data_IF_720833711177
#
_entry.id   IF_720833711177
#
_cell.length_a   1.000
_cell.length_b   1.000
_cell.length_c   1.000
_cell.angle_alpha   90.00
_cell.angle_beta   90.00
_cell.angle_gamma   90.00
#
_symmetry.space_group_name_H-M   'P 1'
#
loop_
_entity.id
_entity.type
_entity.pdbx_description
1 polymer ?
#
# COMPACT_ATOMS: atom_id res chain seq x y z
N UNK A 1 10.13 -1.85 7.29
CA UNK A 1 10.89 -0.62 7.31
C UNK A 1 11.02 -0.69 8.84
N UNK A 2 11.79 -0.03 9.38
CA UNK A 2 11.72 1.37 10.32
C UNK A 2 11.85 2.65 10.44
N UNK A 3 10.53 3.13 10.46
CA UNK A 3 10.60 4.50 10.34
C UNK A 3 11.59 4.97 11.44
N UNK A 4 12.31 5.99 10.67
CA UNK A 4 13.53 6.38 11.11
C UNK A 4 13.57 8.11 11.82
N UNK A 5 12.67 8.70 10.68
CA UNK A 5 12.02 10.03 11.17
C UNK A 5 11.37 10.69 12.06
N UNK A 6 9.89 9.71 12.56
CA UNK A 6 9.06 10.62 13.26
C UNK A 6 8.37 9.34 14.31
N UNK A 7 8.07 9.39 15.30
CA UNK A 7 7.26 8.60 15.82
C UNK A 7 5.69 7.94 15.68
N UNK A 8 5.31 6.49 16.08
CA UNK A 8 4.11 6.22 15.38
C UNK A 8 2.97 7.44 15.86
N UNK A 9 1.73 7.08 14.84
CA UNK A 9 0.76 7.82 15.01
C UNK A 9 -0.03 7.80 16.29
N UNK A 10 0.22 8.58 17.10
CA UNK A 10 -0.68 8.73 18.44
C UNK A 10 -1.29 9.95 19.35
N UNK A 11 -2.13 9.66 19.79
CA UNK A 11 -3.18 11.12 20.67
C UNK A 11 -1.57 11.26 21.42
N UNK A 12 -1.60 12.61 21.70
CA UNK A 12 -1.14 13.24 22.94
C UNK A 12 -1.88 14.13 23.77
N UNK A 13 -2.90 13.99 23.54
CA UNK A 13 -4.17 14.64 24.30
C UNK A 13 -4.91 13.38 25.17
N UNK A 14 -5.14 14.21 26.61
CA UNK A 14 -5.87 13.03 27.39
C UNK A 14 -7.32 13.07 27.10
N UNK A 15 -7.99 11.51 28.26
CA UNK A 15 -8.97 10.90 27.40
C UNK A 15 -9.86 11.68 27.62
N UNK A 16 -10.63 12.90 28.40
CA UNK A 16 -11.54 13.83 29.22
C UNK A 16 -11.27 14.89 27.73
N UNK A 17 -10.06 15.06 27.21
CA UNK A 17 -9.72 15.78 25.80
C UNK A 17 -10.65 15.03 24.59
N UNK A 18 -9.85 14.26 24.65
CA UNK A 18 -10.68 13.07 23.26
C UNK A 18 -12.46 13.35 23.25
N UNK A 19 -13.14 13.62 23.84
CA UNK A 19 -14.62 13.33 23.95
C UNK A 19 -15.13 15.19 23.17
N UNK A 20 -14.19 16.10 23.86
CA UNK A 20 -14.01 17.25 23.54
C UNK A 20 -13.96 17.39 22.00
N UNK A 21 -12.77 16.94 21.89
CA UNK A 21 -12.40 17.49 20.50
C UNK A 21 -12.75 16.40 19.45
N UNK A 22 -13.51 15.17 19.59
CA UNK A 22 -14.39 14.34 19.00
C UNK A 22 -15.48 15.57 18.47
N UNK A 23 -16.15 16.13 19.63
CA UNK A 23 -17.18 16.88 19.41
C UNK A 23 -17.19 18.38 18.68
N UNK A 24 -16.06 18.72 18.35
CA UNK A 24 -15.59 19.59 17.76
C UNK A 24 -15.42 19.36 16.43
N UNK A 25 -14.70 18.03 16.56
CA UNK A 25 -14.23 17.68 14.79
C UNK A 25 -15.48 17.09 13.89
N UNK A 26 -16.31 16.65 14.47
CA UNK A 26 -17.75 15.57 13.99
C UNK A 26 -18.13 16.68 13.07
N UNK A 27 -18.37 18.40 13.62
CA UNK A 27 -18.81 19.64 13.12
C UNK A 27 -17.84 20.42 12.36
N UNK A 28 -16.60 19.63 12.10
CA UNK A 28 -15.73 20.44 11.18
C UNK A 28 -15.92 20.12 9.53
N UNK A 29 -15.69 21.59 9.17
CA UNK A 29 -15.78 21.15 7.15
C UNK A 29 -15.29 20.54 6.41
N UNK A 30 -14.36 19.96 7.18
CA UNK A 30 -13.00 18.68 6.05
C UNK A 30 -13.41 17.49 6.43
N UNK A 31 -13.01 17.32 5.22
CA UNK A 31 -13.50 15.76 4.92
C UNK A 31 -15.20 15.51 4.84
N UNK A 32 -15.61 14.50 4.82
CA UNK A 32 -17.01 14.19 5.11
C UNK A 32 -17.42 14.20 6.54
N UNK A 33 -18.60 14.68 6.75
CA UNK A 33 -18.92 15.20 8.27
C UNK A 33 -19.18 14.10 9.14
N UNK A 34 -18.23 14.35 10.06
CA UNK A 34 -17.47 13.06 11.39
C UNK A 34 -16.76 11.68 11.11
N UNK A 35 -16.08 11.92 9.62
CA UNK A 35 -14.85 11.65 9.37
C UNK A 35 -13.56 11.62 10.35
N UNK A 36 -13.49 13.30 10.73
CA UNK A 36 -12.29 13.65 11.60
C UNK A 36 -12.52 13.19 13.13
N UNK A 37 -13.62 12.85 13.30
CA UNK A 37 -13.96 12.84 14.35
C UNK A 37 -14.25 10.87 15.09
N UNK A 38 -14.08 10.24 13.53
CA UNK A 38 -14.07 9.10 13.53
C UNK A 38 -12.43 8.56 13.65
N UNK A 39 -11.98 8.90 12.62
CA UNK A 39 -10.71 8.87 13.00
C UNK A 39 -9.78 9.02 14.36
N UNK A 40 -10.16 10.37 14.73
CA UNK A 40 -9.49 10.62 16.25
C UNK A 40 -9.98 9.14 16.71
N UNK A 41 -10.94 8.63 17.13
CA UNK A 41 -11.94 7.57 18.06
C UNK A 41 -10.81 6.47 17.56
N UNK A 42 -10.27 5.78 15.99
CA UNK A 42 -9.67 4.60 15.62
C UNK A 42 -8.63 5.21 16.40
N UNK A 43 -7.84 6.22 16.18
CA UNK A 43 -6.48 6.32 16.53
C UNK A 43 -6.35 6.36 18.09
N UNK A 44 -7.11 6.67 19.26
CA UNK A 44 -7.79 6.12 20.30
C UNK A 44 -7.14 4.93 20.91
N UNK A 45 -8.47 4.15 20.11
CA UNK A 45 -8.84 2.61 20.52
C UNK A 45 -7.58 2.20 19.93
N UNK A 46 -6.75 2.65 19.27
CA UNK A 46 -5.43 1.85 18.57
C UNK A 46 -4.82 1.80 19.73
N UNK A 47 -4.36 3.45 20.76
CA UNK A 47 -3.24 3.56 21.35
C UNK A 47 -4.00 2.47 22.82
N UNK A 48 -5.29 2.85 23.09
CA UNK A 48 -5.28 1.57 24.39
C UNK A 48 -5.45 0.19 23.91
N UNK A 49 -5.15 -0.04 22.79
CA UNK A 49 -5.24 -1.61 22.35
C UNK A 49 -3.76 -2.04 23.15
N UNK A 50 -3.21 -1.12 21.99
CA UNK A 50 -1.37 -1.18 22.70
C UNK A 50 -1.21 -1.42 24.49
N UNK A 51 -1.71 -1.22 25.32
CA UNK A 51 -1.63 -1.56 26.48
C UNK A 51 -2.14 -2.67 27.25
N UNK A 52 -2.84 -3.32 26.20
CA UNK A 52 -3.67 -4.35 26.66
C UNK A 52 -2.51 -5.64 26.34
N UNK A 53 -3.48 -6.90 26.90
CA UNK A 53 -2.35 -8.38 26.42
C UNK A 53 -2.35 -8.97 24.62
N UNK A 54 -2.13 -10.22 24.63
CA UNK A 54 -2.31 -10.27 23.41
C UNK A 54 -3.93 -11.02 23.36
N UNK A 55 -4.96 -11.31 22.81
CA UNK A 55 -5.50 -12.04 22.31
C UNK A 55 -5.93 -13.45 22.64
N UNK A 56 -6.31 -14.25 22.91
CA UNK A 56 -6.24 -15.89 23.61
C UNK A 56 -7.26 -16.70 22.59
N UNK A 57 -6.80 -17.82 21.78
CA UNK A 57 -8.00 -17.74 20.71
C UNK A 57 -8.11 -19.48 20.95
N UNK A 58 -9.36 -20.14 20.87
CA UNK A 58 -9.59 -21.70 21.21
C UNK A 58 -9.61 -21.81 19.56
N UNK A 59 -8.93 -22.73 19.35
CA UNK A 59 -8.91 -23.25 17.48
C UNK A 59 -9.08 -24.52 17.76
N UNK A 60 -9.84 -24.92 16.76
CA UNK A 60 -10.73 -26.18 16.60
C UNK A 60 -10.49 -26.84 15.03
N UNK A 61 -10.13 -27.83 15.02
CA UNK A 61 -9.73 -28.37 12.96
C UNK A 61 -10.49 -29.22 13.30
N UNK A 62 -12.00 -29.27 12.67
CA UNK A 62 -12.01 -30.19 11.69
C UNK A 62 -12.02 -31.08 10.77
N UNK A 63 -11.68 -32.13 10.11
CA UNK A 63 -11.23 -33.01 9.29
C UNK A 63 -12.18 -34.25 9.07
N UNK A 64 -13.14 -33.69 7.78
CA UNK A 64 -13.69 -34.62 7.28
C UNK A 64 -13.15 -35.34 6.35
N UNK A 65 -13.40 -36.77 6.55
CA UNK A 65 -12.22 -37.81 5.61
C UNK A 65 -13.79 -38.33 4.52
N UNK A 66 -13.24 -38.25 3.16
CA UNK A 66 -13.92 -39.23 1.94
C UNK A 66 -13.68 -40.90 2.41
N UNK A 67 -14.61 -41.04 2.69
CA UNK A 67 -14.56 -42.76 3.09
C UNK A 67 -13.80 -44.08 2.04
N UNK A 68 -14.02 -43.43 0.85
CA UNK A 68 -13.42 -44.01 -0.24
C UNK A 68 -12.37 -43.79 -1.43
N UNK A 69 -12.25 -42.25 -0.59
CA UNK A 69 -11.55 -41.26 -1.66
C UNK A 69 -10.21 -40.55 -0.97
N UNK A 70 -9.36 -40.48 -1.14
CA UNK A 70 -7.80 -40.06 -0.41
C UNK A 70 -8.40 -38.19 -0.60
N UNK A 71 -9.57 -37.91 -0.15
CA UNK A 71 -9.81 -36.41 -0.09
C UNK A 71 -10.02 -36.50 1.45
N UNK A 72 -9.86 -34.70 1.78
CA UNK A 72 -10.21 -34.72 2.80
C UNK A 72 -10.54 -32.80 3.35
N UNK A 73 -11.26 -32.52 4.06
CA UNK A 73 -11.45 -31.21 4.02
C UNK A 73 -11.34 -30.93 5.46
N UNK A 74 -10.67 -30.22 5.67
CA UNK A 74 -10.23 -29.24 6.94
C UNK A 74 -10.71 -28.14 7.35
N UNK A 75 -11.26 -27.36 8.39
CA UNK A 75 -12.07 -26.56 8.44
C UNK A 75 -11.09 -26.04 10.26
N UNK A 76 -11.12 -24.89 10.01
CA UNK A 76 -10.40 -24.52 11.31
C UNK A 76 -11.60 -23.26 11.68
N UNK A 77 -12.22 -23.49 12.98
CA UNK A 77 -12.81 -22.96 13.50
C UNK A 77 -12.26 -22.14 14.83
N UNK A 78 -12.67 -20.65 14.98
CA UNK A 78 -11.72 -20.36 15.96
C UNK A 78 -12.38 -19.32 17.07
N UNK A 79 -12.59 -19.07 18.17
CA UNK A 79 -13.46 -18.94 18.93
C UNK A 79 -12.47 -17.67 19.81
N UNK A 80 -12.88 -16.79 20.46
CA UNK A 80 -12.59 -15.80 21.50
C UNK A 80 -12.50 -16.15 22.88
N UNK A 81 -11.73 -17.09 23.71
CA UNK A 81 -11.19 -17.19 25.14
C UNK A 81 -10.69 -15.96 25.82
N UNK A 82 -10.11 -15.15 25.27
CA UNK A 82 -9.62 -13.96 26.35
C UNK A 82 -9.51 -12.88 25.21
N UNK A 83 -10.42 -11.72 24.75
CA UNK A 83 -10.81 -10.86 23.94
C UNK A 83 -9.35 -9.39 23.65
N UNK A 84 -8.32 -9.75 25.13
CA UNK A 84 -7.41 -8.92 25.09
C UNK A 84 -7.15 -7.06 24.39
N UNK A 85 -6.38 -7.42 23.46
CA UNK A 85 -6.74 -5.60 22.73
C UNK A 85 -8.07 -6.14 21.77
N UNK A 86 -8.52 -7.08 21.36
CA UNK A 86 -9.81 -6.83 20.45
C UNK A 86 -10.55 -6.17 21.38
N UNK A 87 -10.88 -5.80 22.65
CA UNK A 87 -12.10 -5.55 23.12
C UNK A 87 -12.00 -3.60 22.44
N UNK A 88 -11.19 -3.42 22.20
CA UNK A 88 -10.77 -1.80 21.59
C UNK A 88 -10.61 -2.25 20.17
N UNK A 89 -10.61 -3.02 19.53
CA UNK A 89 -10.63 -3.43 18.14
C UNK A 89 -11.64 -4.54 17.42
N UNK A 90 -13.16 -4.31 17.75
CA UNK A 90 -13.64 -5.45 17.63
C UNK A 90 -14.02 -6.17 16.44
N UNK A 91 -13.90 -5.14 15.64
CA UNK A 91 -13.74 -6.03 13.97
C UNK A 91 -12.82 -6.74 14.03
N UNK A 92 -11.34 -6.94 13.75
CA UNK A 92 -9.95 -7.87 14.25
C UNK A 92 -11.12 -9.24 14.55
N UNK A 93 -11.75 -9.30 15.21
CA UNK A 93 -12.95 -10.73 15.68
C UNK A 93 -13.39 -11.11 14.59
N UNK A 94 -14.29 -10.50 13.73
CA UNK A 94 -15.09 -10.78 12.64
C UNK A 94 -15.36 -12.44 12.26
N UNK A 95 -14.02 -12.50 12.11
CA UNK A 95 -13.92 -13.99 11.80
C UNK A 95 -13.97 -15.06 13.01
N UNK A 96 -14.22 -14.73 14.22
CA UNK A 96 -14.04 -15.69 15.73
C UNK A 96 -15.90 -15.79 15.56
N UNK A 97 -15.71 -17.25 15.76
CA UNK A 97 -17.13 -17.52 16.18
C UNK A 97 -17.48 -17.01 17.97
N UNK A 98 -19.04 -16.24 17.82
CA UNK A 98 -19.00 -16.14 19.60
C UNK A 98 -19.81 -17.54 20.41
N UNK A 99 -19.46 -17.37 21.52
CA UNK A 99 -19.76 -18.78 22.10
C UNK A 99 -20.92 -19.20 22.49
N UNK A 100 -21.92 -18.85 21.52
CA UNK A 100 -23.45 -19.16 21.79
C UNK A 100 -23.20 -20.11 19.79
N UNK A 101 -22.80 -19.25 19.09
CA UNK A 101 -22.52 -19.83 17.82
C UNK A 101 -21.92 -21.04 17.91
N UNK A 102 -20.26 -21.17 18.55
CA UNK A 102 -19.89 -22.09 18.38
C UNK A 102 -20.04 -23.22 19.13
N UNK A 103 -21.10 -22.72 20.33
CA UNK A 103 -21.71 -24.63 21.09
C UNK A 103 -22.80 -24.68 20.33
N UNK A 104 -23.47 -23.89 19.20
CA UNK A 104 -24.48 -23.70 17.99
C UNK A 104 -23.59 -25.08 16.85
N UNK A 105 -22.66 -24.87 16.74
CA UNK A 105 -21.72 -25.21 15.70
C UNK A 105 -21.43 -26.82 15.94
N UNK A 106 -20.77 -26.87 17.41
CA UNK A 106 -21.03 -28.24 18.02
C UNK A 106 -21.83 -29.25 17.84
N UNK A 107 -23.22 -28.40 18.15
CA UNK A 107 -24.47 -29.55 18.32
C UNK A 107 -24.42 -29.85 16.64
N UNK A 108 -24.91 -28.87 15.64
CA UNK A 108 -25.19 -29.10 14.31
C UNK A 108 -24.14 -30.58 13.88
N UNK A 109 -22.92 -30.40 14.28
CA UNK A 109 -22.22 -31.36 14.03
C UNK A 109 -21.96 -32.68 14.74
N UNK A 110 -22.59 -32.38 15.89
CA UNK A 110 -22.47 -33.95 16.87
C UNK A 110 -24.14 -34.97 16.41
N UNK A 111 -24.89 -34.05 15.81
CA UNK A 111 -26.45 -34.61 14.95
C UNK A 111 -26.84 -34.73 13.96
N UNK A 112 -25.03 -34.19 12.76
CA UNK A 112 -25.41 -34.16 12.04
C UNK A 112 -26.20 -33.71 10.73
N UNK A 113 -26.54 -32.23 11.72
CA UNK A 113 -27.44 -31.61 11.54
C UNK A 113 -26.85 -30.42 10.27
N UNK A 114 -26.75 -30.35 9.09
CA UNK A 114 -25.79 -29.56 8.31
C UNK A 114 -26.00 -29.79 7.01
N UNK A 115 -25.78 -28.92 5.72
CA UNK A 115 -25.59 -29.05 4.42
C UNK A 115 -24.73 -28.18 4.40
N UNK A 116 -23.16 -29.15 2.85
CA UNK A 116 -22.66 -28.63 2.70
C UNK A 116 -22.88 -27.80 0.66
N UNK A 117 -22.64 -26.60 1.07
CA UNK A 117 -22.77 -26.21 -0.56
C UNK A 117 -21.21 -25.57 -0.79
N UNK A 118 -20.84 -26.54 -2.49
CA UNK A 118 -19.70 -26.30 -2.89
C UNK A 118 -19.65 -25.37 -3.64
N UNK A 119 -19.40 -24.25 -3.82
CA UNK A 119 -19.23 -23.02 -4.75
C UNK A 119 -17.97 -22.91 -5.02
N UNK A 120 -17.78 -22.36 -6.58
CA UNK A 120 -16.76 -21.89 -6.97
C UNK A 120 -16.50 -20.31 -6.72
N UNK A 121 -15.47 -20.11 -5.70
CA UNK A 121 -15.03 -18.80 -5.42
C UNK A 121 -15.10 -17.74 -6.65
N UNK A 122 -16.16 -16.87 -6.25
CA UNK A 122 -15.87 -15.86 -7.25
C UNK A 122 -14.32 -15.41 -7.57
N UNK A 123 -14.16 -14.74 -8.59
CA UNK A 123 -12.76 -13.96 -8.01
C UNK A 123 -13.05 -13.05 -6.97
N UNK A 124 -12.16 -12.88 -6.30
CA UNK A 124 -11.83 -11.99 -5.77
C UNK A 124 -11.77 -10.94 -5.82
N UNK A 125 -11.46 -9.67 -6.28
CA UNK A 125 -11.25 -8.35 -5.83
C UNK A 125 -9.96 -8.43 -5.13
N UNK A 126 -8.81 -7.28 -5.42
CA UNK A 126 -8.17 -6.69 -4.33
C UNK A 126 -8.63 -5.97 -3.42
N UNK A 127 -8.26 -6.22 -2.30
CA UNK A 127 -8.95 -5.08 -1.26
C UNK A 127 -8.09 -3.85 -1.29
N UNK A 128 -8.55 -2.87 -0.49
CA UNK A 128 -7.77 -1.47 -0.56
C UNK A 128 -6.65 -2.11 0.59
N UNK A 129 -7.16 -2.98 1.57
CA UNK A 129 -5.64 -3.08 2.48
C UNK A 129 -4.82 -4.35 1.70
N UNK A 130 -4.76 -4.82 1.13
CA UNK A 130 -4.02 -5.80 0.17
C UNK A 130 -3.39 -4.98 -0.47
N UNK A 131 -4.15 -3.86 -1.40
CA UNK A 131 -3.19 -2.79 -2.14
C UNK A 131 -2.42 -2.20 -1.63
N UNK A 132 -2.67 -1.54 -0.70
CA UNK A 132 -1.58 -0.93 0.57
C UNK A 132 -0.64 -1.54 0.61
N UNK A 133 -0.88 -2.90 1.61
CA UNK A 133 0.41 -3.92 1.93
C UNK A 133 1.36 -4.13 0.67
N UNK A 134 0.68 -4.32 -0.65
CA UNK A 134 1.14 -4.39 -1.60
C UNK A 134 2.41 -3.72 -2.11
N UNK A 135 1.80 -3.00 -2.42
CA UNK A 135 2.49 -0.64 -2.42
C UNK A 135 3.40 -0.63 -1.65
N UNK A 136 3.19 -1.01 -0.04
CA UNK A 136 4.67 -0.91 0.66
C UNK A 136 5.54 -2.16 0.36
N UNK A 137 5.41 -3.04 0.25
CA UNK A 137 6.38 -4.21 -0.42
C UNK A 137 7.24 -4.22 -1.46
N UNK A 138 6.66 -3.48 -2.52
CA UNK A 138 7.08 -3.09 -3.96
C UNK A 138 8.05 -1.77 -3.62
N UNK A 139 7.33 -1.03 -2.17
CA UNK A 139 8.53 0.36 -1.98
C UNK A 139 7.74 1.40 -2.73
N UNK A 140 6.28 1.19 -3.54
CA UNK A 140 5.82 2.51 -4.25
C UNK A 140 5.03 3.25 -3.40
N UNK A 141 5.81 4.69 -3.69
CA UNK A 141 5.11 5.83 -2.77
C UNK A 141 5.95 5.55 -1.46
N UNK A 142 5.68 6.92 -0.96
CA UNK A 142 6.12 7.07 0.39
C UNK A 142 4.67 7.37 1.64
N UNK A 143 4.41 7.39 2.67
CA UNK A 143 3.47 7.74 3.23
C UNK A 143 2.57 8.98 2.93
N UNK A 144 3.79 10.37 2.72
CA UNK A 144 3.14 11.47 2.47
C UNK A 144 2.66 11.44 1.18
N UNK A 145 2.94 10.23 -0.06
CA UNK A 145 2.83 10.80 -1.34
C UNK A 145 1.69 9.49 -1.43
N UNK A 146 1.06 8.06 -0.85
CA UNK A 146 0.19 7.41 -1.24
C UNK A 146 -1.05 7.94 -1.80
N UNK A 147 -1.80 8.35 -1.00
CA UNK A 147 -3.17 9.32 -0.94
C UNK A 147 -3.36 10.13 -2.41
N UNK A 148 -2.43 11.23 -2.12
CA UNK A 148 -2.16 12.25 -3.74
C UNK A 148 -2.51 10.87 -5.09
N UNK A 149 -1.65 9.84 -5.16
CA UNK A 149 -1.28 9.06 -6.27
C UNK A 149 -2.41 7.98 -6.39
N UNK A 150 -3.01 7.85 -5.15
CA UNK A 150 -3.98 6.77 -5.86
C UNK A 150 -5.62 7.72 -6.17
N UNK A 151 -5.67 9.10 -5.39
CA UNK A 151 -6.52 9.97 -5.54
C UNK A 151 -6.46 10.23 -7.78
N UNK A 152 -4.93 10.42 -7.86
CA UNK A 152 -4.35 10.66 -9.16
C UNK A 152 -4.76 9.57 -10.04
N UNK A 153 -4.71 8.21 -9.59
CA UNK A 153 -4.80 7.10 -10.46
C UNK A 153 -6.43 6.96 -10.78
N UNK A 154 -7.40 7.16 -9.55
CA UNK A 154 -8.77 7.17 -9.66
C UNK A 154 -9.55 8.50 -10.79
N UNK A 155 -8.66 9.35 -10.17
CA UNK A 155 -9.49 10.68 -11.08
C UNK A 155 -8.88 10.86 -12.15
N UNK A 156 -8.05 10.18 -12.92
CA UNK A 156 -7.38 9.04 -14.34
C UNK A 156 -7.51 8.09 -14.69
N UNK A 157 -9.40 7.66 -14.11
CA UNK A 157 -10.28 6.80 -14.01
C UNK A 157 -8.83 4.92 -14.61
N UNK A 158 -7.93 5.45 -14.02
CA UNK A 158 -7.04 3.79 -13.94
C UNK A 158 -7.49 3.21 -12.93
N UNK A 159 -8.40 3.30 -12.12
CA UNK A 159 -8.34 2.73 -10.76
C UNK A 159 -9.98 2.90 -10.31
N UNK A 160 -10.76 2.09 -9.78
CA UNK A 160 -12.07 2.26 -9.36
C UNK A 160 -12.02 1.44 -7.96
N UNK A 161 -12.23 2.66 -6.75
CA UNK A 161 -12.61 2.17 -5.35
C UNK A 161 -13.70 1.91 -4.64
N UNK A 162 -14.34 0.75 -4.24
CA UNK A 162 -15.82 0.68 -4.18
C UNK A 162 -15.57 0.06 -2.84
N UNK A 163 -15.61 0.68 -1.84
CA UNK A 163 -15.51 0.37 -0.84
C UNK A 163 -14.04 -0.49 -0.44
N UNK A 164 -13.81 -1.74 0.76
CA UNK A 164 -12.88 -2.52 0.22
C UNK A 164 -12.26 -2.76 -1.05
N UNK A 165 -13.06 -3.22 -2.40
CA UNK A 165 -12.93 -3.54 -3.46
C UNK A 165 -12.01 -2.42 -4.36
N UNK A 166 -11.11 -3.14 -5.09
CA UNK A 166 -10.08 -2.44 -5.57
C UNK A 166 -9.90 -2.80 -7.50
N UNK A 167 -10.61 -2.28 -8.22
CA UNK A 167 -10.55 -2.78 -9.42
C UNK A 167 -9.92 -1.61 -10.51
N UNK A 168 -9.18 -2.37 -11.57
CA UNK A 168 -8.57 -1.20 -12.21
C UNK A 168 -9.45 -1.28 -13.84
N UNK A 169 -9.37 -0.48 -14.56
CA UNK A 169 -10.17 -0.15 -15.66
C UNK A 169 -9.78 -0.50 -17.28
N UNK A 170 -10.46 -0.80 -17.73
CA UNK A 170 -9.97 -1.14 -19.28
C UNK A 170 -8.97 -0.17 -19.40
N UNK A 171 -9.11 0.97 -19.45
CA UNK A 171 -8.23 2.02 -19.72
C UNK A 171 -6.88 1.83 -19.13
N UNK A 172 -6.77 1.28 -17.86
CA UNK A 172 -5.56 1.03 -17.28
C UNK A 172 -5.08 0.02 -17.71
N UNK A 173 -5.65 -1.33 -17.93
CA UNK A 173 -5.19 -2.28 -18.68
C UNK A 173 -4.61 -2.44 -19.85
N UNK A 174 -4.74 -0.89 -20.69
CA UNK A 174 -4.20 -0.88 -21.92
C UNK A 174 -3.08 0.13 -21.99
N UNK A 175 -2.69 1.24 -21.00
CA UNK A 175 -1.85 1.67 -20.46
C UNK A 175 -0.65 1.40 -20.13
N UNK A 176 -1.27 0.19 -19.25
CA UNK A 176 -0.36 -0.92 -18.69
C UNK A 176 0.61 -2.16 -20.00
N UNK A 177 -0.35 -2.36 -20.77
CA UNK A 177 0.16 -3.39 -22.01
C UNK A 177 0.81 -2.00 -22.65
N UNK A 178 0.88 -1.24 -23.28
CA UNK A 178 1.66 -0.39 -24.03
C UNK A 178 2.80 0.04 -23.45
N UNK A 179 2.57 -0.05 -21.79
CA UNK A 179 4.28 0.67 -21.15
C UNK A 179 4.73 -0.89 -21.22
N UNK A 180 4.31 -2.21 -20.97
CA UNK A 180 5.48 -3.30 -21.34
C UNK A 180 5.63 -3.57 -22.10
N UNK A 181 4.96 -3.01 -23.53
CA UNK A 181 5.22 -3.29 -24.95
C UNK A 181 6.57 -2.49 -25.23
N UNK A 182 6.64 -1.05 -24.35
CA UNK A 182 7.73 0.03 -25.17
C UNK A 182 8.95 0.30 -23.80
N UNK A 183 8.42 0.21 -22.59
CA UNK A 183 9.22 0.32 -21.98
C UNK A 183 9.34 -0.66 -20.83
N UNK A 184 9.28 -1.85 -20.79
CA UNK A 184 9.40 -2.87 -20.34
C UNK A 184 10.45 -3.06 -18.52
N UNK A 185 11.21 -1.65 -18.82
CA UNK A 185 12.08 -1.92 -17.81
C UNK A 185 11.43 -1.36 -16.57
N UNK A 186 10.69 -0.10 -17.06
CA UNK A 186 9.92 0.58 -15.91
C UNK A 186 8.77 -0.24 -15.34
N UNK A 187 7.99 -0.79 -16.12
CA UNK A 187 6.46 -1.51 -16.62
C UNK A 187 7.01 -2.60 -15.40
N UNK A 188 8.33 -2.94 -14.90
CA UNK A 188 8.59 -4.31 -13.86
C UNK A 188 8.17 -3.82 -12.55
N UNK A 189 7.78 -4.31 -11.71
CA UNK A 189 7.52 -3.75 -10.28
C UNK A 189 8.81 -3.74 -9.06
N UNK A 190 9.84 -4.52 -9.83
CA UNK A 190 11.03 -4.29 -9.49
C UNK A 190 11.70 -2.73 -8.99
N UNK A 191 11.18 -1.97 -10.70
CA UNK A 191 11.83 -1.05 -10.84
C UNK A 191 11.61 0.20 -9.95
N UNK A 192 10.16 0.64 -9.20
CA UNK A 192 10.01 1.35 -8.24
C UNK A 192 10.88 0.71 -6.87
N UNK A 193 11.36 -0.53 -6.63
CA UNK A 193 12.01 -0.80 -5.39
C UNK A 193 13.27 -0.44 -5.42
N UNK A 194 13.95 -0.75 -7.11
CA UNK A 194 15.64 -0.08 -7.29
C UNK A 194 15.72 1.53 -6.91
N UNK A 195 14.28 1.69 -7.68
CA UNK A 195 14.63 3.68 -7.54
C UNK A 195 14.34 3.95 -6.13
N UNK A 196 13.55 3.54 -4.96
CA UNK A 196 13.52 3.62 -3.74
C UNK A 196 14.48 3.77 -3.48
N UNK A 197 15.43 2.08 -3.41
CA UNK A 197 17.05 1.99 -3.19
C UNK A 197 18.07 2.99 -3.23
N UNK A 198 18.31 3.52 -4.79
CA UNK A 198 18.55 4.81 -5.11
C UNK A 198 18.58 5.75 -4.40
N UNK A 199 17.46 6.27 -3.87
CA UNK A 199 16.59 7.48 -3.37
C UNK A 199 17.93 7.55 -1.88
N UNK A 200 17.29 6.33 -1.35
CA UNK A 200 17.45 5.84 0.16
C UNK A 200 19.53 5.91 0.39
N UNK A 201 19.97 5.58 -0.66
CA UNK A 201 21.42 5.61 -0.55
C UNK A 201 22.05 7.52 -1.13
N UNK A 202 21.02 8.02 -1.65
CA UNK A 202 21.45 9.03 -2.36
C UNK A 202 21.16 10.11 -0.79
N UNK A 203 20.01 10.24 -0.19
CA UNK A 203 19.73 10.74 1.33
C UNK A 203 21.03 10.21 2.04
N UNK A 204 22.12 9.63 2.30
CA UNK A 204 22.77 8.74 3.27
C UNK A 204 24.11 9.18 2.81
N UNK A 205 24.08 10.17 1.43
CA UNK A 205 25.56 10.33 0.55
C UNK A 205 26.53 9.10 0.62
N UNK A 206 25.85 7.72 0.16
CA UNK A 206 26.28 6.84 0.02
C UNK A 206 26.89 6.40 -1.44
N UNK A 207 26.08 7.14 -2.53
CA UNK A 207 26.01 7.30 -3.64
C UNK A 207 25.73 8.64 -4.41
N UNK A 208 26.36 8.94 -5.28
CA UNK A 208 26.00 10.36 -5.66
C UNK A 208 25.09 10.56 -6.71
N UNK A 209 24.35 11.59 -7.22
CA UNK A 209 23.11 11.71 -8.12
C UNK A 209 23.78 11.17 -9.48
N UNK A 210 24.85 11.43 -10.35
CA UNK A 210 25.27 11.17 -11.37
C UNK A 210 25.58 9.60 -11.55
N UNK A 211 26.25 8.75 -10.51
CA UNK A 211 25.92 7.51 -10.24
C UNK A 211 24.27 7.13 -10.54
N UNK A 212 23.28 7.56 -9.43
CA UNK A 212 22.54 6.89 -9.52
C UNK A 212 21.72 6.59 -10.80
N UNK A 213 22.07 8.08 -11.44
CA UNK A 213 21.66 8.13 -13.27
C UNK A 213 21.82 7.24 -14.25
N UNK A 214 23.56 7.15 -13.80
CA UNK A 214 24.17 6.02 -14.57
C UNK A 214 23.62 4.68 -14.89
N UNK A 215 23.03 4.36 -13.04
CA UNK A 215 22.42 3.36 -12.80
C UNK A 215 21.23 3.44 -13.50
N UNK A 216 20.22 4.16 -13.37
CA UNK A 216 18.55 4.38 -14.43
C UNK A 216 18.44 4.43 -16.12
N UNK A 217 19.27 5.82 -16.37
CA UNK A 217 19.13 6.03 -17.90
C UNK A 217 19.40 4.78 -18.88
N UNK A 218 20.16 3.72 -18.69
CA UNK A 218 19.76 2.95 -19.80
C UNK A 218 19.03 1.87 -19.53
N UNK A 219 17.73 1.65 -18.91
CA UNK A 219 16.50 0.90 -18.55
C UNK A 219 15.48 1.87 -19.27
N UNK A 220 15.55 3.32 -19.37
CA UNK A 220 14.70 4.23 -19.98
C UNK A 220 14.91 5.18 -21.26
N UNK A 221 16.39 4.69 -21.25
CA UNK A 221 16.96 4.81 -22.84
C UNK A 221 17.81 3.80 -23.37
N UNK A 222 17.15 2.83 -24.19
CA UNK A 222 17.83 1.55 -24.81
C UNK A 222 18.97 1.80 -25.56
N UNK A 223 19.70 3.03 -25.76
CA UNK A 223 20.66 3.34 -26.69
C UNK A 223 21.77 4.53 -25.60
N UNK A 224 21.35 4.76 -24.46
CA UNK A 224 22.15 5.58 -23.46
C UNK A 224 23.68 4.93 -23.18
N UNK A 225 24.91 5.60 -23.54
CA UNK A 225 26.14 5.48 -23.30
C UNK A 225 26.38 6.12 -21.61
N UNK A 226 26.20 5.10 -20.70
CA UNK A 226 26.17 5.87 -19.01
C UNK A 226 28.04 6.29 -19.02
N UNK A 227 29.03 6.03 -19.68
CA UNK A 227 30.12 6.42 -19.73
C UNK A 227 29.94 7.99 -20.01
N UNK A 228 28.83 8.58 -20.54
CA UNK A 228 28.86 9.84 -20.54
C UNK A 228 28.66 10.95 -19.60
N UNK A 229 28.23 10.35 -18.88
CA UNK A 229 27.71 11.00 -17.17
C UNK A 229 29.31 11.48 -16.49
N UNK A 230 29.63 12.94 -16.76
CA UNK A 230 30.70 13.00 -15.68
C UNK A 230 29.80 13.73 -14.28
N UNK A 231 30.96 14.14 -13.30
CA UNK A 231 30.65 14.77 -12.32
C UNK A 231 30.06 15.98 -12.72
N UNK A 232 30.33 16.94 -13.47
CA UNK A 232 30.18 18.32 -14.10
C UNK A 232 28.28 18.31 -14.71
N UNK A 233 27.64 17.27 -14.93
CA UNK A 233 27.18 17.71 -15.70
C UNK A 233 25.77 18.76 -14.78
N UNK A 234 25.77 18.93 -13.83
CA UNK A 234 24.12 19.59 -12.94
C UNK A 234 24.55 21.03 -13.09
N UNK A 235 24.62 21.66 -13.93
CA UNK A 235 24.12 23.52 -13.69
C UNK A 235 23.08 23.05 -12.83
N UNK A 236 23.10 24.60 -11.83
CA UNK A 236 22.46 25.23 -10.83
C UNK A 236 20.49 25.03 -11.35
N UNK A 237 20.17 24.48 -10.07
CA UNK A 237 18.47 23.72 -10.51
C UNK A 237 17.59 24.66 -10.64
N UNK A 238 18.24 25.92 -10.90
CA UNK A 238 17.44 27.11 -11.22
C UNK A 238 17.27 27.55 -12.64
N UNK A 239 18.12 26.52 -13.32
CA UNK A 239 18.45 26.31 -15.06
C UNK A 239 16.86 25.68 -15.68
N UNK A 240 16.42 24.90 -14.84
CA UNK A 240 15.11 24.42 -15.39
C UNK A 240 13.89 25.06 -15.20
N UNK A 241 13.75 26.19 -14.87
CA UNK A 241 12.80 27.38 -14.88
C UNK A 241 12.91 28.03 -15.97
N UNK A 242 13.80 28.26 -16.42
CA UNK A 242 13.65 29.09 -18.00
C UNK A 242 12.75 28.39 -18.85
N UNK A 243 12.11 29.67 -19.32
CA UNK A 243 11.02 28.87 -20.42
C UNK A 243 11.20 28.35 -21.64
N UNK A 244 11.39 26.78 -21.79
CA UNK A 244 11.82 26.57 -23.20
C UNK A 244 11.34 27.01 -24.28
N UNK A 245 11.88 27.71 -25.12
CA UNK A 245 11.69 28.02 -26.27
C UNK A 245 11.02 27.19 -27.18
N UNK A 246 9.81 27.37 -28.27
CA UNK A 246 8.98 26.66 -28.99
C UNK A 246 9.99 25.90 -29.94
N UNK A 247 10.32 24.55 -29.26
CA UNK A 247 10.18 23.53 -30.35
C UNK A 247 9.90 21.69 -30.12
N UNK A 248 9.51 21.23 -30.62
CA UNK A 248 9.08 19.60 -30.42
C UNK A 248 9.98 18.69 -30.17
N UNK A 249 11.20 18.83 -30.37
CA UNK A 249 12.33 17.71 -30.15
C UNK A 249 12.94 18.40 -29.37
N UNK A 250 13.37 19.31 -28.36
CA UNK A 250 14.30 19.31 -27.34
C UNK A 250 13.92 18.41 -26.21
N UNK A 251 13.24 17.25 -25.64
CA UNK A 251 13.29 17.42 -24.49
C UNK A 251 14.52 16.46 -23.68
N UNK A 252 15.43 16.28 -24.29
CA UNK A 252 17.10 15.70 -23.60
C UNK A 252 18.40 16.16 -24.42
N UNK A 253 17.73 17.09 -25.01
CA UNK A 253 19.59 17.84 -25.21
C UNK A 253 19.90 18.67 -24.22
N UNK A 254 19.11 19.50 -23.29
CA UNK A 254 19.30 19.76 -22.56
C UNK A 254 19.71 19.42 -21.17
N UNK A 255 19.64 18.08 -21.06
CA UNK A 255 20.83 17.26 -20.00
C UNK A 255 22.03 16.78 -20.51
N UNK A 256 22.80 16.77 -21.68
CA UNK A 256 23.87 16.70 -22.27
C UNK A 256 24.30 17.88 -23.26
N UNK A 257 25.01 18.66 -22.44
CA UNK A 257 25.41 20.40 -23.47
C UNK A 257 26.90 19.05 -23.09
N UNK A 258 27.41 18.70 -24.20
CA UNK A 258 28.43 18.56 -24.40
C UNK A 258 29.37 19.87 -24.71
N UNK A 259 30.25 20.20 -23.83
CA UNK A 259 31.00 21.65 -24.48
C UNK A 259 31.71 20.52 -25.26
N UNK A 260 31.59 20.98 -26.46
CA UNK A 260 32.72 20.73 -28.22
C UNK A 260 32.88 22.07 -27.68
N UNK A 261 34.61 22.11 -27.86
CA UNK A 261 35.74 23.12 -27.46
C UNK A 261 35.10 24.54 -28.13
N UNK A 262 35.77 25.46 -27.21
CA UNK A 262 36.10 26.94 -28.06
C UNK A 262 37.12 27.27 -27.42
N UNK A 263 37.99 27.74 -27.86
CA UNK A 263 39.75 27.76 -27.63
C UNK A 263 39.75 29.20 -27.22
N UNK A 264 40.42 29.19 -25.77
CA UNK A 264 41.49 30.38 -25.85
C UNK A 264 43.19 29.74 -24.92
#
# INVERSE_FOLDING_TARGET
MGNSAHDDIRLTIDSQQIALYQQRLNNCAVGQHGDAGRLLKLIARIGDAAGHEDPRFQVITLRLKHFSNPVSVEFEVQTVELEGWLEHLPHEAAHCLELGEYQALLRALKESDFELDFRLPEPEHLSFGQLIDNLDQFRIGRPSTLGQTLEDMETGRMLVIDGDEVRLTATAYKVLHDMQQRYPAMANKNFSARLALLQQKLERDELSAASALAELLPDLLPHFDSTSLTEDIWDDIESFYEPLDEAPQAPLQGLIRQRAGDES
#
